data_IF_037942502665
#
_entry.id   IF_037942502665
#
_cell.length_a   1.000
_cell.length_b   1.000
_cell.length_c   1.000
_cell.angle_alpha   90.00
_cell.angle_beta   90.00
_cell.angle_gamma   90.00
#
_symmetry.space_group_name_H-M   'P 1'
#
loop_
_entity.id
_entity.type
_entity.pdbx_description
1 polymer ?
#
# COMPACT_ATOMS: atom_id res chain seq x y z
N UNK A 1 -2.37 -18.48 16.77
CA UNK A 1 -1.91 -17.37 16.38
C UNK A 1 -2.88 -17.73 14.76
N UNK A 2 -4.26 -16.69 14.86
CA UNK A 2 -5.13 -17.21 13.87
C UNK A 2 -4.40 -16.32 12.43
N UNK A 3 -3.41 -17.80 11.40
CA UNK A 3 -3.20 -17.01 10.46
C UNK A 3 -3.00 -16.59 9.05
N UNK A 4 -4.69 -15.42 9.51
CA UNK A 4 -5.31 -14.95 8.07
C UNK A 4 -3.63 -13.83 7.86
N UNK A 5 -2.41 -13.92 8.45
CA UNK A 5 -1.15 -12.95 7.87
C UNK A 5 -1.50 -11.91 9.14
N UNK A 6 -0.33 -11.00 9.93
CA UNK A 6 -0.57 -10.38 10.62
C UNK A 6 -0.92 -9.31 11.16
N UNK A 7 -2.40 -9.40 9.72
CA UNK A 7 -3.01 -7.62 9.82
C UNK A 7 -4.35 -7.99 9.60
N UNK A 8 -4.96 -8.77 9.93
CA UNK A 8 -6.28 -8.89 10.73
C UNK A 8 -6.72 -7.95 11.59
N UNK A 9 -7.44 -7.17 11.16
CA UNK A 9 -7.90 -6.22 12.42
C UNK A 9 -8.90 -7.48 13.50
N UNK A 10 -8.49 -6.64 14.60
CA UNK A 10 -9.67 -7.31 15.99
C UNK A 10 -10.01 -5.81 16.49
N UNK A 11 -9.73 -4.53 16.34
CA UNK A 11 -10.44 -3.38 16.72
C UNK A 11 -10.62 -2.16 15.83
N UNK A 12 -11.32 -1.49 16.05
CA UNK A 12 -10.87 0.29 15.03
C UNK A 12 -9.57 0.42 14.63
N UNK A 13 -8.69 0.89 16.01
CA UNK A 13 -7.53 1.13 16.14
C UNK A 13 -6.90 0.19 15.14
N UNK A 14 -7.03 -1.21 14.84
CA UNK A 14 -6.18 -1.58 14.48
C UNK A 14 -6.05 -1.20 12.71
N UNK A 15 -7.59 -0.91 12.15
CA UNK A 15 -8.02 -0.18 11.05
C UNK A 15 -7.94 0.61 10.76
N UNK A 16 -6.79 1.60 12.06
CA UNK A 16 -6.99 3.16 11.54
C UNK A 16 -5.42 3.21 11.86
N UNK A 17 -4.29 2.02 12.27
CA UNK A 17 -2.81 1.64 11.91
C UNK A 17 -2.72 1.18 10.82
N UNK A 18 -3.82 0.60 10.34
CA UNK A 18 -3.54 0.00 9.00
C UNK A 18 -3.75 1.00 7.83
N UNK A 19 -4.17 1.57 7.87
CA UNK A 19 -4.41 3.03 6.69
C UNK A 19 -3.38 4.32 7.02
N UNK A 20 -2.81 4.60 8.38
CA UNK A 20 -1.93 4.82 8.45
C UNK A 20 -0.65 4.65 8.23
N UNK A 21 -0.39 3.34 7.72
CA UNK A 21 1.02 2.88 7.48
C UNK A 21 0.31 2.53 5.86
N UNK A 22 -0.73 2.31 5.27
CA UNK A 22 -1.06 2.55 3.92
C UNK A 22 -0.79 4.07 3.32
N UNK A 23 -0.88 5.04 4.20
CA UNK A 23 -0.70 6.02 3.62
C UNK A 23 1.02 6.47 3.60
N UNK A 24 1.38 5.75 5.01
CA UNK A 24 3.22 5.81 4.39
C UNK A 24 4.02 5.16 3.50
N UNK A 25 3.24 4.03 2.97
CA UNK A 25 3.61 2.74 1.89
C UNK A 25 3.57 3.98 0.83
N UNK A 26 2.09 4.53 0.60
CA UNK A 26 1.58 5.03 -1.17
C UNK A 26 2.16 6.47 -0.98
N UNK A 27 2.19 7.00 -0.55
CA UNK A 27 2.32 8.94 -0.37
C UNK A 27 3.77 9.07 0.01
N UNK A 28 4.48 8.45 0.63
CA UNK A 28 6.37 8.74 1.19
C UNK A 28 7.24 7.29 0.40
N UNK A 29 6.74 6.21 0.89
CA UNK A 29 7.47 5.37 0.23
C UNK A 29 7.66 4.74 -0.83
N UNK A 30 6.92 4.29 -1.99
CA UNK A 30 6.79 4.39 -3.03
C UNK A 30 7.36 5.32 -4.20
N UNK A 31 7.15 6.98 -3.37
CA UNK A 31 7.91 7.97 -4.06
C UNK A 31 9.56 8.08 -4.16
N UNK A 32 9.49 7.71 -2.40
CA UNK A 32 11.22 7.71 -1.87
C UNK A 32 11.61 6.87 -2.88
N UNK A 33 10.95 5.29 -3.04
CA UNK A 33 11.81 4.17 -3.96
C UNK A 33 11.83 4.94 -5.38
N UNK A 34 10.71 5.44 -5.67
CA UNK A 34 11.04 5.71 -7.33
C UNK A 34 12.13 6.56 -7.50
N UNK A 35 12.50 7.82 -6.63
CA UNK A 35 13.58 8.54 -6.55
C UNK A 35 14.78 8.21 -6.39
N UNK A 36 14.66 6.37 -5.68
CA UNK A 36 16.16 6.16 -5.46
C UNK A 36 16.30 5.24 -6.60
N UNK A 37 15.64 4.42 -7.59
CA UNK A 37 15.69 3.99 -8.36
C UNK A 37 15.93 5.06 -9.64
N UNK A 38 15.31 6.55 -9.70
CA UNK A 38 15.63 7.11 -11.04
C UNK A 38 15.59 8.85 -10.21
N UNK A 39 17.31 9.32 -9.46
CA UNK A 39 17.74 10.11 -8.86
C UNK A 39 17.03 11.83 -9.58
N UNK A 40 16.83 12.58 -9.45
CA UNK A 40 16.71 13.64 -10.04
C UNK A 40 17.68 14.59 -10.80
N UNK A 41 18.90 14.29 -10.48
CA UNK A 41 19.79 14.77 -11.60
C UNK A 41 19.92 13.38 -12.56
N UNK A 42 19.75 12.32 -12.66
CA UNK A 42 19.88 11.04 -13.88
C UNK A 42 19.17 11.52 -15.30
N UNK A 43 19.99 11.51 -16.26
CA UNK A 43 20.23 11.50 -17.07
C UNK A 43 20.20 10.00 -17.86
N UNK A 44 19.10 10.46 -19.69
CA UNK A 44 19.72 9.14 -20.28
C UNK A 44 21.00 8.89 -21.11
N UNK A 45 20.62 7.96 -21.82
CA UNK A 45 22.12 7.40 -22.87
C UNK A 45 22.06 8.68 -23.56
N UNK A 46 21.15 9.40 -24.19
CA UNK A 46 21.19 10.31 -24.85
C UNK A 46 21.82 11.89 -24.08
N UNK A 47 21.73 11.57 -22.98
CA UNK A 47 22.15 12.98 -21.98
C UNK A 47 21.08 13.92 -22.16
N UNK A 48 19.95 14.05 -21.90
CA UNK A 48 19.02 14.68 -21.40
C UNK A 48 18.71 14.29 -19.96
N UNK A 49 17.45 15.14 -19.25
CA UNK A 49 17.45 14.79 -17.94
C UNK A 49 15.89 13.47 -17.97
N UNK A 50 16.34 12.55 -17.04
CA UNK A 50 15.24 11.92 -17.13
C UNK A 50 13.87 12.39 -16.80
N UNK A 51 13.67 13.09 -16.08
CA UNK A 51 12.61 13.97 -15.40
C UNK A 51 12.54 15.45 -16.17
N UNK A 52 11.64 15.07 -17.84
CA UNK A 52 11.72 16.32 -18.30
C UNK A 52 10.26 15.54 -19.12
N UNK A 53 9.62 17.21 -19.84
CA UNK A 53 8.29 16.69 -20.55
C UNK A 53 7.12 16.28 -19.68
N UNK A 54 6.55 15.44 -19.95
CA UNK A 54 5.54 14.07 -19.16
C UNK A 54 5.91 13.54 -17.75
N UNK A 55 7.18 13.18 -17.90
CA UNK A 55 7.85 12.54 -16.50
C UNK A 55 8.23 13.70 -15.10
N UNK A 56 7.24 13.79 -14.69
CA UNK A 56 7.25 15.01 -13.22
C UNK A 56 7.82 14.01 -11.92
N UNK A 57 8.67 14.60 -11.66
CA UNK A 57 9.31 14.01 -9.79
C UNK A 57 8.19 14.27 -9.07
N UNK A 58 7.72 12.71 -8.21
CA UNK A 58 6.88 12.73 -7.40
C UNK A 58 7.88 13.60 -5.97
N UNK A 59 6.81 13.91 -4.93
CA UNK A 59 7.59 14.52 -4.10
C UNK A 59 6.90 14.02 -2.66
N UNK A 60 7.54 12.81 -2.10
CA UNK A 60 7.39 12.40 -0.90
C UNK A 60 6.06 13.28 0.30
N UNK A 61 4.91 13.20 0.29
CA UNK A 61 4.00 13.32 1.52
C UNK A 61 4.90 13.01 3.06
N UNK A 62 4.97 13.81 3.39
CA UNK A 62 4.86 13.77 5.24
C UNK A 62 3.60 13.93 5.72
N UNK A 63 2.87 12.45 6.57
CA UNK A 63 1.76 12.84 7.32
C UNK A 63 1.94 13.27 8.56
N UNK A 64 0.96 14.58 8.36
CA UNK A 64 -0.17 15.41 9.54
C UNK A 64 -1.20 14.91 9.51
N UNK A 65 -2.07 14.91 10.76
CA UNK A 65 -3.37 15.06 10.93
C UNK A 65 -4.12 16.85 10.94
N UNK A 66 -3.29 17.56 10.80
CA UNK A 66 -3.62 18.49 10.68
C UNK A 66 -4.16 19.16 9.10
N UNK A 67 -3.74 18.47 8.41
CA UNK A 67 -4.09 18.27 7.00
C UNK A 67 -5.51 17.26 6.51
N UNK A 68 -6.70 18.54 5.96
CA UNK A 68 -7.93 17.62 6.04
C UNK A 68 -7.65 16.73 4.77
N UNK A 69 -6.80 16.49 4.02
CA UNK A 69 -6.91 15.68 3.14
C UNK A 69 -6.24 14.33 3.95
N UNK A 70 -5.21 14.11 4.32
CA UNK A 70 -4.34 13.21 4.93
C UNK A 70 -5.34 12.63 5.75
N UNK A 71 -6.08 13.44 6.73
CA UNK A 71 -6.53 12.74 7.69
C UNK A 71 -8.09 12.11 6.82
N UNK A 72 -8.40 12.35 5.85
CA UNK A 72 -9.82 12.21 5.25
C UNK A 72 -9.22 10.74 4.56
N UNK A 73 -8.08 10.57 4.30
CA UNK A 73 -7.51 9.66 3.81
C UNK A 73 -7.66 8.20 4.39
N UNK A 74 -6.99 8.69 5.67
CA UNK A 74 -6.92 7.57 7.13
C UNK A 74 -7.94 7.16 7.66
N UNK A 75 -9.18 7.86 7.65
CA UNK A 75 -10.65 7.94 7.91
C UNK A 75 -11.33 7.17 7.30
N UNK A 76 -11.05 7.36 5.97
CA UNK A 76 -11.93 6.55 5.01
C UNK A 76 -11.28 5.20 4.50
N UNK A 77 -10.25 5.00 4.50
CA UNK A 77 -9.62 4.00 4.55
C UNK A 77 -9.81 2.66 5.58
N UNK A 78 -9.86 3.60 6.86
CA UNK A 78 -9.96 2.34 8.13
C UNK A 78 -11.24 2.35 7.83
N UNK A 79 -12.44 3.10 7.69
CA UNK A 79 -13.74 2.58 7.90
C UNK A 79 -13.97 1.48 6.79
N UNK A 80 -13.67 2.30 5.95
CA UNK A 80 -13.57 0.46 5.06
C UNK A 80 -12.96 -0.53 5.21
N UNK A 81 -12.34 -0.69 5.45
CA UNK A 81 -11.42 -2.23 6.20
C UNK A 81 -12.30 -2.46 7.37
N UNK A 82 -13.05 -1.61 8.28
CA UNK A 82 -13.62 -1.51 9.39
C UNK A 82 -14.82 -2.49 8.78
N UNK A 83 -15.39 -2.05 7.96
CA UNK A 83 -17.21 -2.61 7.13
C UNK A 83 -16.39 -4.14 6.37
N UNK A 84 -15.39 -4.00 5.90
CA UNK A 84 -15.31 -5.49 5.06
C UNK A 84 -15.10 -6.67 6.62
N UNK A 85 -14.27 -6.29 7.60
CA UNK A 85 -14.29 -6.96 8.62
C UNK A 85 -15.30 -7.11 9.93
N UNK A 86 -16.68 -6.50 9.56
CA UNK A 86 -17.79 -6.31 9.76
C UNK A 86 -16.95 -5.46 11.73
N UNK A 87 -15.92 -4.78 11.76
CA UNK A 87 -16.03 -3.88 12.87
C UNK A 87 -16.91 -2.67 12.62
N UNK A 88 -17.35 -2.05 13.90
CA UNK A 88 -17.98 -0.78 13.99
C UNK A 88 -16.74 0.64 14.05
N UNK A 89 -16.83 1.03 12.41
CA UNK A 89 -15.98 2.51 12.14
C UNK A 89 -16.56 3.47 13.24
N UNK A 90 -15.59 4.56 13.03
CA UNK A 90 -15.62 6.10 13.70
C UNK A 90 -15.45 6.94 12.89
N UNK A 91 -16.51 7.94 12.82
CA UNK A 91 -16.12 9.43 11.87
C UNK A 91 -15.88 10.59 12.79
N UNK A 92 -15.82 10.50 14.05
CA UNK A 92 -15.41 11.90 14.50
C UNK A 92 -13.34 12.15 14.42
N UNK A 93 -13.41 13.04 14.33
CA UNK A 93 -11.65 13.69 13.73
C UNK A 93 -10.92 13.49 15.18
N UNK A 94 -11.72 13.97 16.05
CA UNK A 94 -10.75 14.00 17.87
C UNK A 94 -10.72 12.43 18.11
N UNK A 95 -10.84 11.98 17.47
CA UNK A 95 -10.62 10.45 18.01
C UNK A 95 -9.28 10.16 17.02
N UNK A 96 -9.28 10.50 15.86
CA UNK A 96 -8.36 10.18 14.71
C UNK A 96 -7.04 11.09 15.48
N UNK A 97 -6.79 12.10 15.51
CA UNK A 97 -6.53 13.49 15.98
C UNK A 97 -5.71 13.07 16.93
N UNK A 98 -5.95 12.98 18.28
CA UNK A 98 -5.42 11.59 19.50
C UNK A 98 -4.88 10.44 19.14
N UNK A 99 -5.72 9.26 18.69
CA UNK A 99 -4.69 7.72 18.17
C UNK A 99 -3.51 7.97 17.18
N UNK A 100 -3.68 8.96 16.36
CA UNK A 100 -2.68 8.96 14.97
C UNK A 100 -1.40 9.05 15.47
N UNK A 101 -1.07 9.97 16.61
CA UNK A 101 0.36 9.98 17.28
C UNK A 101 0.63 8.90 18.12
N UNK A 102 -0.27 7.93 18.18
CA UNK A 102 0.25 6.31 18.78
C UNK A 102 1.53 4.99 17.94
N UNK A 103 0.74 5.85 16.32
CA UNK A 103 0.94 5.01 15.33
C UNK A 103 2.33 4.91 14.86
N UNK A 104 3.09 3.32 15.35
CA UNK A 104 4.75 3.32 15.16
C UNK A 104 4.58 2.98 13.35
N UNK A 105 5.66 3.94 12.51
CA UNK A 105 6.00 3.99 11.23
C UNK A 105 6.58 3.63 11.34
N UNK A 106 7.44 2.72 10.29
CA UNK A 106 8.85 2.03 10.18
C UNK A 106 9.47 2.89 9.36
N UNK A 107 10.86 3.28 9.52
CA UNK A 107 11.59 3.97 8.95
C UNK A 107 11.30 2.99 7.38
N UNK A 108 11.44 4.45 6.34
CA UNK A 108 12.04 3.87 4.96
C UNK A 108 13.78 3.15 4.58
N UNK A 109 13.41 2.22 4.06
CA UNK A 109 15.03 1.40 3.95
C UNK A 109 14.44 1.21 1.97
N UNK A 110 15.61 2.25 1.27
CA UNK A 110 15.54 1.80 0.16
C UNK A 110 15.77 0.14 -0.36
N UNK A 111 15.20 -0.31 -1.51
CA UNK A 111 15.29 -1.84 -2.04
C UNK A 111 16.43 -1.53 -2.80
N UNK A 112 17.21 -2.24 -3.06
CA UNK A 112 18.22 -2.44 -4.47
C UNK A 112 17.36 -3.53 -5.48
N UNK A 113 17.68 -3.65 -6.79
CA UNK A 113 17.54 -4.52 -7.59
C UNK A 113 15.76 -4.28 -7.87
N UNK A 114 15.13 -3.68 -7.40
CA UNK A 114 13.69 -3.65 -7.97
C UNK A 114 14.04 -3.11 -9.30
N UNK A 115 13.19 -3.55 -10.33
CA UNK A 115 12.89 -2.92 -12.00
C UNK A 115 12.01 -2.12 -11.73
N UNK A 116 11.98 -0.80 -12.23
CA UNK A 116 10.60 -0.19 -12.79
C UNK A 116 10.60 0.20 -14.14
N UNK A 117 9.58 -0.54 -14.61
CA UNK A 117 10.12 -0.59 -16.16
C UNK A 117 9.61 1.35 -16.66
N UNK A 118 10.66 1.95 -17.59
CA UNK A 118 9.95 2.97 -17.71
C UNK A 118 8.89 3.44 -19.45
N UNK A 119 9.29 2.17 -19.46
CA UNK A 119 8.08 2.08 -20.93
C UNK A 119 7.21 1.40 -20.97
N UNK A 120 6.29 1.04 -21.60
CA UNK A 120 5.18 -0.07 -21.82
C UNK A 120 5.60 -1.29 -22.63
N UNK A 121 6.38 -1.05 -23.20
CA UNK A 121 7.22 -2.12 -23.89
C UNK A 121 8.23 -3.13 -22.96
N UNK A 122 9.32 -2.63 -22.29
CA UNK A 122 9.99 -2.88 -20.92
C UNK A 122 8.94 -3.78 -20.01
N UNK A 123 7.17 -3.03 -19.68
CA UNK A 123 6.93 -3.27 -19.00
C UNK A 123 6.12 -5.03 -19.36
N UNK A 124 6.16 -5.07 -20.20
CA UNK A 124 5.50 -5.87 -21.49
C UNK A 124 6.72 -7.48 -21.76
N UNK A 125 7.55 -7.11 -21.60
CA UNK A 125 8.85 -8.11 -21.74
C UNK A 125 9.06 -8.12 -20.13
N UNK A 126 8.85 -7.64 -19.08
CA UNK A 126 8.84 -8.06 -17.36
C UNK A 126 7.66 -8.76 -17.01
N UNK A 127 6.61 -8.64 -17.66
CA UNK A 127 5.48 -9.59 -17.99
C UNK A 127 5.69 -10.87 -18.59
N UNK A 128 6.13 -11.01 -19.58
CA UNK A 128 6.78 -12.31 -20.07
C UNK A 128 7.52 -13.12 -19.25
N UNK A 129 8.65 -12.26 -19.10
CA UNK A 129 9.82 -13.03 -18.23
C UNK A 129 9.54 -13.70 -16.68
N UNK A 130 8.14 -13.50 -16.34
CA UNK A 130 7.54 -13.95 -14.67
C UNK A 130 8.08 -13.15 -14.03
N UNK A 131 7.53 -12.10 -14.32
CA UNK A 131 6.80 -10.91 -12.81
C UNK A 131 7.76 -10.49 -11.80
N UNK A 132 8.45 -9.28 -12.57
CA UNK A 132 8.70 -8.04 -11.58
C UNK A 132 9.28 -7.95 -9.74
N UNK A 133 9.64 -9.21 -9.45
CA UNK A 133 10.60 -8.88 -8.29
C UNK A 133 12.40 -9.88 -8.63
N UNK A 134 13.55 -9.53 -8.57
CA UNK A 134 14.09 -9.75 -8.37
C UNK A 134 14.80 -11.55 -7.60
N UNK A 135 13.79 -12.53 -8.80
CA UNK A 135 14.04 -13.61 -8.48
C UNK A 135 14.57 -14.41 -9.71
N UNK A 136 15.77 -14.83 -9.27
CA UNK A 136 17.02 -15.45 -10.33
C UNK A 136 17.04 -16.58 -10.82
N UNK A 137 16.17 -17.12 -10.23
CA UNK A 137 15.81 -18.80 -10.28
C UNK A 137 14.12 -19.67 -10.34
N UNK A 138 13.77 -20.42 -10.78
CA UNK A 138 12.49 -20.85 -11.04
C UNK A 138 12.65 -21.82 -9.83
N UNK A 139 13.62 -22.10 -9.17
CA UNK A 139 13.59 -23.02 -8.00
C UNK A 139 13.27 -22.20 -6.84
N UNK A 140 13.36 -20.90 -6.60
CA UNK A 140 13.78 -20.19 -5.59
C UNK A 140 11.73 -19.77 -5.61
N UNK A 141 11.06 -19.40 -6.78
CA UNK A 141 9.78 -19.57 -7.06
C UNK A 141 8.74 -20.59 -6.32
N UNK A 142 9.56 -21.68 -6.33
CA UNK A 142 8.43 -22.53 -6.51
C UNK A 142 8.76 -23.01 -4.24
N UNK A 143 9.83 -22.96 -3.97
CA UNK A 143 9.85 -21.95 -2.88
C UNK A 143 9.32 -21.41 -1.96
N UNK A 144 9.11 -20.13 -2.90
CA UNK A 144 8.45 -19.25 -2.70
C UNK A 144 6.72 -19.78 -2.13
N UNK A 145 6.40 -20.07 -3.00
CA UNK A 145 5.06 -20.69 -3.31
C UNK A 145 4.79 -21.45 -2.25
N UNK A 146 5.45 -22.74 -1.84
CA UNK A 146 5.54 -23.38 -0.81
C UNK A 146 5.75 -22.77 0.68
N UNK A 147 6.75 -21.95 0.80
CA UNK A 147 6.56 -21.22 2.30
C UNK A 147 5.05 -20.06 2.00
N UNK A 148 4.45 -19.60 0.99
CA UNK A 148 3.21 -19.34 1.56
C UNK A 148 2.08 -19.83 1.55
N UNK A 149 2.31 -20.95 1.00
CA UNK A 149 1.22 -22.42 1.14
C UNK A 149 1.46 -22.65 2.64
N UNK A 150 2.39 -22.57 3.01
CA UNK A 150 3.01 -23.62 4.45
C UNK A 150 2.20 -22.17 5.89
N UNK A 151 2.56 -20.84 5.46
CA UNK A 151 1.75 -20.08 6.11
C UNK A 151 0.55 -19.36 6.15
N UNK A 152 -0.56 -19.79 4.98
CA UNK A 152 -1.96 -19.94 4.88
C UNK A 152 -2.31 -20.70 6.41
N UNK A 153 -3.12 -19.99 6.82
CA UNK A 153 -4.33 -20.69 7.88
C UNK A 153 -4.96 -21.67 7.80
N UNK A 154 -5.29 -22.85 8.07
CA UNK A 154 -6.17 -23.70 8.14
C UNK A 154 -7.50 -23.42 8.01
N UNK A 155 -8.26 -23.70 6.82
CA UNK A 155 -9.84 -23.21 7.02
C UNK A 155 -10.85 -23.07 8.18
N UNK A 156 -10.36 -24.55 8.73
CA UNK A 156 -10.95 -25.08 10.14
C UNK A 156 -10.61 -23.62 11.63
N UNK A 157 -9.45 -23.58 11.19
CA UNK A 157 -8.83 -22.15 12.25
C UNK A 157 -9.52 -20.82 12.31
N UNK A 158 -10.30 -20.58 10.89
CA UNK A 158 -11.19 -19.56 10.85
C UNK A 158 -12.73 -19.72 10.84
N UNK A 159 -13.03 -20.96 11.26
CA UNK A 159 -14.52 -21.15 11.82
C UNK A 159 -15.38 -19.44 12.02
N UNK A 160 -16.17 -19.42 11.16
CA UNK A 160 -16.97 -18.48 11.58
C UNK A 160 -16.53 -17.35 11.14
N UNK A 161 -15.16 -16.98 10.77
CA UNK A 161 -15.09 -15.67 10.15
C UNK A 161 -15.30 -15.61 8.70
N UNK A 162 -15.80 -14.64 8.05
CA UNK A 162 -16.25 -13.91 7.32
C UNK A 162 -15.64 -12.55 6.98
N UNK A 163 -15.30 -12.14 5.47
CA UNK A 163 -14.91 -10.95 5.01
C UNK A 163 -16.33 -10.81 3.91
N UNK A 164 -16.21 -9.01 4.43
CA UNK A 164 -17.47 -8.76 3.22
C UNK A 164 -17.01 -7.85 2.15
N UNK A 165 -17.03 -8.29 0.89
CA UNK A 165 -17.00 -7.61 0.10
C UNK A 165 -16.97 -6.85 -0.62
N UNK A 166 -16.41 -5.26 -0.56
CA UNK A 166 -17.23 -3.72 -0.87
C UNK A 166 -17.21 -3.99 -2.50
N UNK A 167 -18.34 -4.04 -3.16
CA UNK A 167 -18.82 -3.91 -4.48
C UNK A 167 -18.86 -2.17 -4.62
N UNK A 168 -17.74 -1.48 -5.52
CA UNK A 168 -17.87 -0.25 -5.74
C UNK A 168 -18.98 -0.01 -6.08
N UNK A 169 -19.27 1.06 -5.76
CA UNK A 169 -20.71 2.35 -6.37
C UNK A 169 -20.01 3.62 -6.26
N UNK A 170 -20.16 4.42 -7.66
CA UNK A 170 -19.86 5.89 -7.90
C UNK A 170 -21.18 6.17 -7.21
N UNK A 171 -21.89 6.26 -7.07
CA UNK A 171 -23.16 6.94 -6.58
C UNK A 171 -23.44 6.91 -4.85
N UNK A 172 -22.20 6.24 -3.97
CA UNK A 172 -21.80 5.81 -2.79
C UNK A 172 -20.92 7.21 -2.65
N UNK A 173 -21.08 7.96 -1.73
CA UNK A 173 -20.60 9.41 -0.92
C UNK A 173 -19.48 8.53 -0.37
N UNK A 174 -19.24 7.17 0.15
CA UNK A 174 -18.06 6.75 1.33
C UNK A 174 -17.10 6.18 -0.19
N UNK A 175 -17.64 5.84 -0.66
CA UNK A 175 -16.63 4.92 -2.11
C UNK A 175 -16.22 6.07 -2.54
N UNK A 176 -16.66 7.16 -2.88
CA UNK A 176 -16.26 8.24 -3.74
C UNK A 176 -15.04 9.27 -2.83
N UNK A 177 -15.40 9.12 -1.40
CA UNK A 177 -14.44 9.67 -0.58
C UNK A 177 -13.37 9.07 -0.24
N UNK A 178 -12.78 8.16 -0.61
CA UNK A 178 -11.87 7.06 -0.79
C UNK A 178 -11.31 7.30 -2.21
N UNK A 179 -12.12 7.67 -3.11
CA UNK A 179 -11.35 7.61 -4.23
C UNK A 179 -10.98 9.06 -4.67
N UNK A 180 -11.50 10.04 -4.15
CA UNK A 180 -10.99 11.44 -4.12
C UNK A 180 -9.81 11.40 -3.08
N UNK A 181 -9.69 11.12 -2.19
CA UNK A 181 -8.57 11.40 -1.12
C UNK A 181 -7.13 10.42 -1.18
N UNK A 182 -7.11 9.36 -2.57
CA UNK A 182 -6.30 8.34 -2.33
C UNK A 182 -5.79 9.06 -4.13
#
# INVERSE_FOLDING_TARGET
QDGLGPSRPLTFEDCVTWARLRFEELFNNVPRQLLHNFPLDQVTSSGQPFWSGAKKPPTPLTFTAEDPEHLNFVKTAANMRAKMYGIKGRQDDSFFVQFLPSVMVPDFAPREGVKIAVKDSEEEEQKQQGGGGGVSNLEDLDSQCQQIVGDLPSPSSLAGFRLEAIDFDKDDDEHMALVMAA
#
